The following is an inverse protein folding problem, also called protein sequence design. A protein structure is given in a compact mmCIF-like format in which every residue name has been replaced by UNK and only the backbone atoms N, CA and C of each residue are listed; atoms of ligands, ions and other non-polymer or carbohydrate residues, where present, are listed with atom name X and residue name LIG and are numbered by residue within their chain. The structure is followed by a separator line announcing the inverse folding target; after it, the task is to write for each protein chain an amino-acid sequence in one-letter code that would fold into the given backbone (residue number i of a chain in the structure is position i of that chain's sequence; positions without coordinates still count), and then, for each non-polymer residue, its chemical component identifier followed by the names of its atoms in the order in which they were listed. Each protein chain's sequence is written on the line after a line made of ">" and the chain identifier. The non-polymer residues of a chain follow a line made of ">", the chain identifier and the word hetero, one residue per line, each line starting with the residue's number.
data_IF_539857613877
#
_entry.id   IF_539857613877
#
_cell.length_a   1.000
_cell.length_b   1.000
_cell.length_c   1.000
_cell.angle_alpha   90.00
_cell.angle_beta   90.00
_cell.angle_gamma   90.00
#
_symmetry.space_group_name_H-M   'P 1'
#
loop_
_entity.id
_entity.type
_entity.pdbx_description
1 polymer ?
#
# COMPACT_ATOMS: atom_id res chain seq x y z
N UNK A 1 -28.86 16.58 -21.91
CA UNK A 1 -27.60 15.50 -21.60
C UNK A 1 -26.42 15.39 -21.50
N UNK A 2 -25.85 15.66 -22.81
CA UNK A 2 -24.28 15.11 -23.10
C UNK A 2 -23.42 16.33 -22.72
N UNK A 3 -23.75 17.73 -22.66
CA UNK A 3 -22.98 18.82 -22.13
C UNK A 3 -22.80 18.83 -20.64
N UNK A 4 -23.30 18.57 -19.71
CA UNK A 4 -23.21 18.05 -18.28
C UNK A 4 -22.52 17.04 -18.10
N UNK A 5 -22.58 15.76 -18.75
CA UNK A 5 -21.34 14.40 -18.97
C UNK A 5 -20.05 14.90 -19.76
N UNK A 6 -20.37 15.76 -20.68
CA UNK A 6 -19.04 15.80 -21.17
C UNK A 6 -18.34 16.77 -20.17
N UNK A 7 -19.00 17.90 -19.37
CA UNK A 7 -18.41 18.54 -18.80
C UNK A 7 -17.70 18.27 -16.92
N UNK A 8 -18.46 17.05 -16.72
CA UNK A 8 -18.08 16.58 -15.60
C UNK A 8 -16.36 15.47 -15.89
N UNK A 9 -16.59 14.76 -17.59
CA UNK A 9 -15.32 13.87 -17.50
C UNK A 9 -14.11 15.20 -17.52
N UNK A 10 -14.55 16.20 -18.24
CA UNK A 10 -13.28 17.40 -18.21
C UNK A 10 -12.78 17.82 -17.08
N UNK A 11 -13.57 17.77 -15.47
CA UNK A 11 -13.65 18.06 -14.51
C UNK A 11 -12.87 16.75 -13.75
N UNK A 12 -12.87 15.79 -14.21
CA UNK A 12 -12.43 14.45 -13.48
C UNK A 12 -11.24 13.84 -13.76
N UNK A 13 -11.01 14.75 -14.93
CA UNK A 13 -9.86 14.30 -15.74
C UNK A 13 -8.36 15.35 -14.90
N UNK A 14 -9.14 16.87 -14.79
CA UNK A 14 -8.58 17.71 -14.49
C UNK A 14 -7.77 17.38 -12.88
N UNK A 15 -8.98 16.88 -11.88
CA UNK A 15 -8.69 16.99 -10.73
C UNK A 15 -7.60 15.18 -10.64
N UNK A 16 -7.89 14.06 -11.30
CA UNK A 16 -6.65 13.36 -11.55
C UNK A 16 -5.50 13.63 -12.11
N UNK A 17 -5.20 14.73 -12.98
CA UNK A 17 -4.44 15.14 -13.13
C UNK A 17 -3.57 16.15 -12.24
N UNK A 18 -4.40 17.10 -11.47
CA UNK A 18 -3.89 18.25 -10.72
C UNK A 18 -3.49 16.49 -9.45
N UNK A 19 -4.13 15.62 -8.64
CA UNK A 19 -3.62 14.74 -7.76
C UNK A 19 -2.53 13.87 -8.37
N UNK A 20 -2.25 13.66 -9.69
CA UNK A 20 -1.20 12.54 -9.93
C UNK A 20 0.24 14.13 -10.07
N UNK A 21 0.06 15.01 -9.97
CA UNK A 21 1.19 16.45 -10.28
C UNK A 21 1.81 16.17 -8.79
N UNK A 22 0.57 16.22 -7.97
CA UNK A 22 0.55 16.48 -6.22
C UNK A 22 1.36 15.28 -5.57
N UNK A 23 1.19 13.91 -6.35
CA UNK A 23 1.94 12.36 -5.84
C UNK A 23 3.44 12.81 -6.09
N UNK A 24 3.55 13.31 -7.29
CA UNK A 24 4.42 12.88 -8.40
C UNK A 24 6.04 14.45 -7.63
N UNK A 25 5.30 15.72 -7.31
CA UNK A 25 5.93 16.25 -5.97
C UNK A 25 6.08 16.05 -4.95
N UNK A 26 5.03 14.81 -4.17
CA UNK A 26 5.28 14.49 -2.76
C UNK A 26 6.71 13.71 -3.13
N UNK A 27 6.22 12.98 -4.32
CA UNK A 27 7.62 11.49 -4.17
C UNK A 27 8.91 12.67 -4.55
N UNK A 28 8.92 13.22 -5.16
CA UNK A 28 10.74 13.86 -4.87
C UNK A 28 10.78 14.39 -3.76
N UNK A 29 9.93 14.91 -2.51
CA UNK A 29 10.16 15.36 -1.61
C UNK A 29 10.88 14.39 -0.79
N UNK A 30 10.06 13.21 -0.98
CA UNK A 30 10.45 11.86 0.01
C UNK A 30 11.62 11.19 -0.64
N UNK A 31 11.99 11.40 -1.85
CA UNK A 31 13.17 10.74 -2.65
C UNK A 31 14.53 11.29 -2.02
N UNK A 32 14.56 13.07 -1.67
CA UNK A 32 15.57 13.64 -0.75
C UNK A 32 15.50 13.55 0.53
N UNK A 33 14.49 13.24 1.23
CA UNK A 33 14.32 13.19 2.87
C UNK A 33 14.75 11.83 3.59
N UNK A 34 14.72 10.94 2.43
CA UNK A 34 14.41 9.53 3.12
C UNK A 34 15.44 8.20 2.05
N UNK A 35 16.58 8.13 2.77
CA UNK A 35 17.67 7.42 2.35
C UNK A 35 18.23 6.01 3.18
N UNK A 36 18.79 5.23 2.55
CA UNK A 36 18.84 4.44 2.95
C UNK A 36 20.48 4.04 3.15
N UNK A 37 20.92 3.19 3.93
CA UNK A 37 22.32 3.12 4.43
C UNK A 37 22.69 1.75 3.26
N UNK A 38 23.93 2.28 2.69
CA UNK A 38 24.89 1.33 2.00
C UNK A 38 25.06 -0.09 2.02
N UNK A 39 24.62 -0.51 3.37
CA UNK A 39 24.70 -1.88 2.89
C UNK A 39 23.14 -2.78 3.50
N UNK A 40 21.99 -1.77 3.41
CA UNK A 40 21.03 -2.30 2.77
C UNK A 40 21.10 -3.08 1.44
N UNK A 41 20.23 -4.11 1.48
CA UNK A 41 19.72 -5.12 0.08
C UNK A 41 18.79 -4.55 -0.53
N UNK A 42 18.99 -4.00 -1.41
CA UNK A 42 18.24 -4.30 -2.43
C UNK A 42 16.97 -2.66 -1.99
N UNK A 43 17.74 -1.16 -1.88
CA UNK A 43 17.16 -0.82 -1.24
C UNK A 43 15.48 0.17 -2.21
N UNK A 44 14.91 0.46 -1.60
CA UNK A 44 13.86 0.79 -2.56
C UNK A 44 13.63 2.41 -3.04
N UNK A 45 14.02 1.93 -4.72
CA UNK A 45 13.65 3.23 -6.04
C UNK A 45 12.70 4.54 -5.41
N UNK A 46 12.97 5.48 -4.28
CA UNK A 46 11.79 6.35 -4.05
C UNK A 46 11.89 7.63 -5.10
N UNK A 47 12.79 7.38 -6.19
CA UNK A 47 12.28 8.76 -7.16
C UNK A 47 10.87 8.97 -7.62
N UNK A 48 10.43 9.56 -8.13
CA UNK A 48 9.38 9.35 -9.04
C UNK A 48 9.22 9.00 -10.10
N UNK A 49 8.60 7.63 -10.30
CA UNK A 49 8.24 6.87 -11.31
C UNK A 49 6.65 6.49 -11.97
N UNK A 50 6.83 7.08 -13.33
CA UNK A 50 5.77 7.37 -14.09
C UNK A 50 5.31 6.21 -15.20
N UNK A 51 4.56 5.53 -15.34
CA UNK A 51 3.86 4.80 -16.49
C UNK A 51 4.80 5.52 -17.94
N UNK A 52 4.97 4.59 -18.68
CA UNK A 52 5.93 5.05 -19.45
C UNK A 52 4.80 5.54 -20.83
N UNK A 53 3.68 5.04 -20.88
CA UNK A 53 2.48 5.42 -21.73
C UNK A 53 1.81 6.63 -21.31
N UNK A 54 0.97 6.26 -20.36
CA UNK A 54 0.23 7.06 -19.50
C UNK A 54 0.69 8.01 -18.54
N UNK A 55 1.91 8.51 -18.44
CA UNK A 55 2.84 9.14 -17.34
C UNK A 55 1.84 9.67 -16.07
N UNK A 56 1.21 8.73 -15.70
CA UNK A 56 1.00 7.90 -14.45
C UNK A 56 1.29 7.97 -13.29
N UNK A 57 2.01 8.43 -11.95
CA UNK A 57 2.81 7.89 -11.10
C UNK A 57 2.63 6.60 -10.54
N UNK A 58 3.39 5.88 -10.81
CA UNK A 58 3.24 4.15 -10.41
C UNK A 58 3.09 4.16 -8.92
N UNK A 59 4.16 4.40 -8.23
CA UNK A 59 4.21 5.42 -6.43
C UNK A 59 3.64 6.07 -6.24
N UNK A 60 2.97 6.23 -4.71
CA UNK A 60 2.96 7.45 -4.57
C UNK A 60 2.98 6.88 -2.96
N UNK A 61 3.28 7.93 -2.02
CA UNK A 61 2.82 8.51 -0.87
C UNK A 61 1.60 7.95 0.06
N UNK A 62 1.05 6.84 0.85
CA UNK A 62 -0.26 7.21 0.95
C UNK A 62 -0.42 7.77 2.18
N UNK A 63 0.92 7.47 3.06
CA UNK A 63 0.75 7.95 4.61
C UNK A 63 2.19 8.22 5.03
N UNK A 64 1.94 9.27 5.90
CA UNK A 64 3.48 9.05 6.54
C UNK A 64 3.01 9.87 7.69
N UNK A 65 4.06 9.14 9.08
CA UNK A 65 4.34 9.72 10.08
C UNK A 65 5.05 9.04 11.31
N UNK A 66 4.90 9.45 12.19
CA UNK A 66 5.71 9.15 13.85
C UNK A 66 5.29 7.93 14.36
N UNK A 67 5.57 6.84 14.94
CA UNK A 67 5.13 5.94 15.76
C UNK A 67 6.12 6.07 16.87
N UNK A 68 5.93 4.59 17.78
CA UNK A 68 6.82 4.43 18.68
C UNK A 68 6.29 2.93 19.38
N UNK A 69 7.92 1.94 18.38
CA UNK A 69 8.27 0.42 18.81
C UNK A 69 8.08 -0.30 20.39
N UNK A 70 6.83 -0.75 20.52
CA UNK A 70 7.61 -1.12 21.88
C UNK A 70 8.02 -2.45 21.90
N UNK A 71 9.31 -2.28 22.64
CA UNK A 71 10.00 -3.96 22.66
C UNK A 71 10.17 -4.38 24.18
N UNK A 72 9.40 -5.47 24.27
CA UNK A 72 10.03 -6.50 25.60
C UNK A 72 10.79 -6.80 25.13
N UNK A 73 11.92 -6.59 26.45
CA UNK A 73 13.17 -7.42 27.54
C UNK A 73 12.39 -8.73 27.02
N UNK A 74 12.67 -10.01 26.99
CA UNK A 74 12.80 -11.33 27.70
C UNK A 74 14.11 -11.61 28.78
N UNK A 75 13.96 -10.52 29.68
CA UNK A 75 15.04 -10.75 30.66
C UNK A 75 14.68 -12.20 31.53
N UNK A 76 15.15 -13.41 31.50
CA UNK A 76 14.94 -14.07 32.02
C UNK A 76 15.55 -14.12 33.48
N UNK A 77 16.77 -13.08 33.45
CA UNK A 77 17.24 -13.22 35.08
C UNK A 77 17.51 -11.90 35.93
N UNK A 78 16.14 -12.06 36.62
CA UNK A 78 16.06 -11.37 37.89
C UNK A 78 14.88 -11.00 38.34
N UNK A 79 14.35 -11.68 39.24
CA UNK A 79 13.21 -11.72 40.06
C UNK A 79 13.25 -10.27 40.63
N UNK A 80 13.13 -8.74 40.02
CA UNK A 80 12.48 -7.45 40.99
C UNK A 80 11.76 -6.54 40.15
N UNK A 81 11.01 -6.14 40.29
CA UNK A 81 10.47 -4.70 40.23
C UNK A 81 10.44 -4.57 38.50
N UNK A 82 8.90 -5.07 38.30
CA UNK A 82 8.67 -4.07 36.52
C UNK A 82 9.00 -4.76 35.54
N UNK A 83 8.00 -4.99 34.49
CA UNK A 83 8.31 -5.58 33.10
C UNK A 83 8.56 -3.92 32.59
N UNK A 84 10.26 -3.71 32.15
CA UNK A 84 10.57 -2.16 31.49
C UNK A 84 10.27 -2.65 30.33
N UNK A 85 9.48 -1.96 29.33
CA UNK A 85 9.71 -2.07 27.78
C UNK A 85 10.69 -0.95 27.08
N UNK A 86 11.13 -1.26 26.23
CA UNK A 86 11.72 0.07 25.81
C UNK A 86 11.46 0.45 24.51
N UNK A 87 11.11 1.77 24.38
CA UNK A 87 10.51 2.76 23.16
C UNK A 87 11.76 3.18 22.29
N UNK A 88 11.16 2.84 21.03
CA UNK A 88 11.70 2.95 20.07
C UNK A 88 11.27 4.21 19.23
N UNK A 89 11.75 5.09 18.33
CA UNK A 89 10.95 6.37 18.22
C UNK A 89 11.05 5.75 16.79
N UNK A 90 9.96 5.65 15.56
CA UNK A 90 10.11 5.48 14.67
C UNK A 90 9.56 6.69 13.86
N UNK A 91 9.74 6.32 12.04
CA UNK A 91 8.94 7.30 11.03
C UNK A 91 8.21 6.13 10.35
N UNK A 92 7.56 5.82 9.91
CA UNK A 92 6.92 5.19 8.68
C UNK A 92 6.25 5.62 7.40
N UNK A 93 6.62 5.38 6.26
CA UNK A 93 6.39 5.91 4.92
C UNK A 93 5.62 4.86 4.30
N UNK A 94 4.60 5.05 4.31
CA UNK A 94 3.51 3.88 3.36
C UNK A 94 3.18 4.56 1.93
N UNK A 95 3.61 3.19 0.85
CA UNK A 95 3.34 3.96 -0.45
C UNK A 95 2.14 3.01 -0.32
N UNK A 96 1.40 3.40 -1.97
CA UNK A 96 0.38 2.33 -2.60
C UNK A 96 1.49 0.69 -2.42
N UNK A 97 2.00 0.75 -2.58
CA UNK A 97 2.88 -0.84 -3.23
C UNK A 97 4.15 -0.83 -1.74
N UNK A 98 4.63 -0.41 -1.20
CA UNK A 98 5.22 -0.49 -0.32
C UNK A 98 5.02 -0.01 0.74
N UNK A 99 5.90 -0.13 2.27
CA UNK A 99 5.82 -0.06 3.80
C UNK A 99 7.49 0.25 3.89
N UNK A 100 7.84 1.43 4.20
CA UNK A 100 9.26 1.41 4.56
C UNK A 100 9.55 2.13 6.38
N UNK A 101 10.17 1.50 7.29
CA UNK A 101 10.26 2.02 8.44
C UNK A 101 11.53 2.60 8.62
N UNK A 102 11.27 3.68 9.16
CA UNK A 102 12.39 4.68 9.17
C UNK A 102 13.22 5.29 10.90
N UNK A 103 14.21 5.53 10.76
CA UNK A 103 14.14 6.21 12.08
C UNK A 103 14.44 8.13 11.69
N UNK A 104 13.86 8.61 12.52
CA UNK A 104 14.20 10.25 12.00
C UNK A 104 16.00 11.00 12.07
N UNK A 105 16.69 11.04 11.71
CA UNK A 105 18.26 11.65 11.94
C UNK A 105 17.99 13.25 11.92
N UNK A 106 17.04 13.50 11.49
CA UNK A 106 17.25 15.59 11.58
C UNK A 106 15.53 15.61 11.24
N UNK A 107 15.44 16.78 11.08
CA UNK A 107 14.11 17.67 11.00
C UNK A 107 13.46 17.08 10.07
N UNK A 108 13.69 17.19 8.96
CA UNK A 108 13.22 16.46 7.70
C UNK A 108 14.04 15.25 7.05
N UNK A 109 14.44 14.37 7.65
CA UNK A 109 16.00 13.39 7.19
C UNK A 109 15.37 11.85 8.12
N UNK A 110 15.53 11.43 7.87
CA UNK A 110 14.91 9.85 7.68
C UNK A 110 15.93 8.98 7.12
N UNK A 111 16.43 7.93 8.01
CA UNK A 111 17.02 6.81 7.51
C UNK A 111 15.89 5.36 7.42
N UNK A 112 16.26 4.63 6.53
CA UNK A 112 15.00 3.43 6.56
C UNK A 112 16.08 2.23 6.88
N UNK A 113 15.25 1.86 7.93
CA UNK A 113 15.72 0.89 8.45
C UNK A 113 15.59 -0.94 8.37
N UNK A 114 13.84 -0.86 7.58
CA UNK A 114 13.10 -1.71 7.37
C UNK A 114 12.53 -1.67 6.10
N UNK A 115 12.06 -2.47 5.29
CA UNK A 115 11.11 -2.28 4.12
C UNK A 115 10.76 -2.94 3.84
N UNK A 116 9.00 -3.76 3.45
CA UNK A 116 8.52 -5.07 2.92
C UNK A 116 7.45 -4.38 1.73
N UNK A 117 7.43 -5.33 0.90
CA UNK A 117 6.27 -4.72 -0.02
C UNK A 117 5.09 -4.47 0.70
N UNK A 118 3.79 -3.64 0.58
CA UNK A 118 2.44 -3.92 0.75
C UNK A 118 1.96 -4.84 0.82
N UNK A 119 1.84 -5.86 0.12
CA UNK A 119 1.72 -7.11 -0.25
C UNK A 119 1.58 -8.05 0.87
N UNK A 120 2.80 -7.99 1.24
CA UNK A 120 3.58 -9.14 2.35
C UNK A 120 3.86 -8.46 4.03
N UNK A 121 2.92 -7.28 3.67
CA UNK A 121 2.21 -6.45 5.68
C UNK A 121 1.03 -7.41 6.07
N UNK A 122 0.60 -7.45 7.43
CA UNK A 122 -0.24 -7.90 8.23
C UNK A 122 -0.29 -7.03 8.85
N UNK A 123 -1.83 -6.23 9.56
CA UNK A 123 -1.58 -5.51 10.47
C UNK A 123 -2.70 -6.15 11.36
N UNK A 124 -2.89 -6.23 12.47
CA UNK A 124 -3.57 -6.48 14.03
C UNK A 124 -3.68 -4.79 14.80
N UNK A 125 -5.18 -4.96 14.84
CA UNK A 125 -5.83 -3.79 15.55
C UNK A 125 -5.52 -4.21 17.04
N UNK A 126 -5.43 -5.22 17.71
CA UNK A 126 -5.41 -5.79 19.09
C UNK A 126 -3.85 -6.00 19.40
N UNK A 127 -3.20 -4.97 19.60
CA UNK A 127 -2.15 -4.99 20.73
C UNK A 127 -2.17 -5.30 21.87
N UNK A 128 -1.18 -5.84 22.49
CA UNK A 128 -1.15 -6.67 24.08
C UNK A 128 -1.82 -5.33 24.95
N UNK A 129 -3.09 -5.79 25.74
CA UNK A 129 -3.68 -4.46 26.55
C UNK A 129 -2.82 -3.60 27.75
N UNK A 130 -1.50 -3.17 27.74
CA UNK A 130 -0.80 -2.30 27.91
C UNK A 130 -0.54 -1.11 27.31
N UNK A 131 -0.49 -1.02 25.77
CA UNK A 131 -0.50 -0.69 24.69
C UNK A 131 -1.81 0.37 24.23
N UNK A 132 -1.90 1.41 24.53
CA UNK A 132 -2.84 2.36 24.01
C UNK A 132 -2.29 2.74 22.96
N UNK A 133 -3.86 3.01 21.74
CA UNK A 133 -3.61 3.65 20.42
C UNK A 133 -2.33 2.52 19.61
N UNK A 134 -2.22 1.30 19.49
CA UNK A 134 -1.40 0.25 19.09
C UNK A 134 -2.22 -0.66 18.33
N UNK A 135 -1.36 -0.80 17.33
CA UNK A 135 -1.35 -1.94 15.65
C UNK A 135 0.10 -2.62 16.12
N UNK A 136 -0.21 -3.85 15.88
CA UNK A 136 0.76 -4.86 15.61
C UNK A 136 1.26 -5.04 13.93
N UNK A 137 2.25 -4.64 13.49
CA UNK A 137 2.70 -4.75 12.17
C UNK A 137 3.74 -5.44 12.10
N UNK A 138 3.33 -7.19 11.23
CA UNK A 138 3.75 -8.25 10.75
C UNK A 138 4.60 -8.26 9.00
N UNK A 139 5.96 -7.91 8.68
CA UNK A 139 6.04 -7.74 8.08
C UNK A 139 7.09 -9.14 7.23
N UNK A 140 5.72 -9.82 6.49
CA UNK A 140 6.22 -11.26 6.27
C UNK A 140 7.27 -11.73 5.96
N UNK A 141 7.83 -10.77 4.81
CA UNK A 141 9.40 -10.97 4.28
C UNK A 141 9.42 -9.34 4.09
N UNK A 142 10.96 -9.43 4.78
CA UNK A 142 11.50 -7.77 5.03
C UNK A 142 12.73 -8.05 3.79
N UNK A 143 13.41 -6.87 4.30
CA UNK A 143 14.30 -6.72 2.77
C UNK A 143 15.70 -7.29 3.15
N UNK A 144 15.67 -8.37 4.21
CA UNK A 144 16.22 -9.29 4.94
C UNK A 144 15.70 -11.08 4.65
N UNK A 145 14.76 -10.99 3.79
CA UNK A 145 14.04 -12.05 3.30
C UNK A 145 13.34 -12.83 4.86
N UNK A 146 13.48 -12.13 5.76
CA UNK A 146 13.31 -12.30 7.49
C UNK A 146 11.43 -11.90 7.80
N UNK A 147 11.09 -12.93 8.32
CA UNK A 147 9.60 -11.97 9.36
C UNK A 147 9.98 -11.50 10.84
N UNK A 148 9.38 -9.98 10.66
CA UNK A 148 9.44 -9.20 11.82
C UNK A 148 8.21 -8.60 12.23
N UNK A 149 7.82 -8.77 13.45
CA UNK A 149 6.87 -8.26 13.68
C UNK A 149 7.13 -7.38 15.13
N UNK A 150 6.56 -6.00 14.86
CA UNK A 150 6.60 -4.74 15.38
C UNK A 150 5.37 -4.18 16.33
N UNK A 151 5.24 -4.16 17.38
CA UNK A 151 4.50 -3.38 18.16
C UNK A 151 4.33 -2.24 18.26
N UNK A 152 3.77 -1.70 17.50
CA UNK A 152 4.10 -0.09 17.55
C UNK A 152 2.34 0.74 17.83
N UNK A 153 2.69 2.14 18.62
CA UNK A 153 1.75 2.77 19.40
C UNK A 153 1.90 3.78 18.39
N UNK A 154 0.58 4.69 18.09
CA UNK A 154 0.71 5.81 17.10
C UNK A 154 0.24 7.18 18.76
N UNK A 155 0.48 7.90 18.39
CA UNK A 155 0.76 9.40 18.86
C UNK A 155 -0.60 9.76 19.76
N UNK A 156 -1.66 9.28 18.90
CA UNK A 156 -3.17 9.38 18.86
C UNK A 156 -4.32 8.46 19.01
N UNK A 157 -5.33 8.15 19.74
CA UNK A 157 -6.21 7.26 18.72
C UNK A 157 -6.95 7.46 17.75
N UNK A 158 -7.17 8.86 16.98
CA UNK A 158 -7.08 9.41 15.55
C UNK A 158 -6.48 9.06 14.87
N UNK A 159 -5.22 9.17 15.31
CA UNK A 159 -3.66 8.32 14.18
C UNK A 159 -3.64 7.31 13.80
N UNK A 160 -4.34 6.38 15.31
CA UNK A 160 -4.29 4.55 15.28
C UNK A 160 -5.31 4.45 14.00
N UNK A 161 -6.70 4.66 14.24
CA UNK A 161 -7.52 4.29 13.58
C UNK A 161 -7.17 4.77 11.98
N UNK A 162 -6.55 6.06 11.98
CA UNK A 162 -6.55 6.57 10.44
C UNK A 162 -5.10 5.77 9.95
N UNK A 163 -4.44 5.32 10.97
CA UNK A 163 -3.10 4.39 9.94
C UNK A 163 -3.99 2.45 9.75
N UNK A 164 -4.28 2.39 10.57
CA UNK A 164 -5.14 1.50 10.56
C UNK A 164 -6.20 1.42 9.06
N UNK A 165 -6.93 1.99 8.92
CA UNK A 165 -7.75 2.33 7.43
C UNK A 165 -6.59 2.70 6.70
N UNK A 166 -5.53 3.16 6.92
CA UNK A 166 -4.64 3.47 5.55
C UNK A 166 -3.81 1.78 5.27
N UNK A 167 -3.92 0.70 6.07
CA UNK A 167 -2.54 -0.21 5.98
C UNK A 167 -3.75 -1.92 5.63
N UNK A 168 -4.96 -1.67 6.38
CA UNK A 168 -5.88 -2.51 6.08
C UNK A 168 -6.58 -2.44 4.83
N UNK A 169 -6.51 -3.17 3.96
CA UNK A 169 -7.50 -3.24 2.48
C UNK A 169 -9.11 -2.90 3.11
N UNK A 170 -9.94 -1.75 2.44
CA UNK A 170 -11.19 -1.45 2.73
C UNK A 170 -11.96 -3.24 3.31
N UNK A 171 -12.55 -3.11 3.90
CA UNK A 171 -13.61 -4.82 4.40
C UNK A 171 -14.20 -5.34 2.94
N UNK A 172 -14.14 -5.98 3.03
CA UNK A 172 -15.20 -7.02 1.54
C UNK A 172 -16.42 -7.07 2.52
N UNK A 173 -17.35 -6.22 1.31
CA UNK A 173 -18.69 -6.85 1.50
C UNK A 173 -19.16 -8.00 1.35
N UNK A 174 -20.49 -8.13 1.88
CA UNK A 174 -20.23 -10.05 2.49
C UNK A 174 -20.66 -10.24 0.59
N UNK A 175 -19.82 -10.93 0.00
CA UNK A 175 -19.51 -11.77 -1.05
C UNK A 175 -18.31 -11.61 -1.70
N UNK A 176 -17.43 -10.74 -1.75
CA UNK A 176 -16.54 -10.58 -2.12
C UNK A 176 -15.34 -10.96 -1.83
N UNK A 177 -14.58 -12.09 -2.27
CA UNK A 177 -13.12 -12.48 -2.11
C UNK A 177 -12.10 -11.84 -2.31
N UNK A 178 -11.07 -11.33 -1.39
CA UNK A 178 -9.91 -10.38 -1.67
C UNK A 178 -9.12 -11.14 -1.89
N UNK A 179 -8.31 -11.06 -2.70
CA UNK A 179 -7.00 -11.78 -2.84
C UNK A 179 -6.02 -10.76 -3.16
N UNK A 180 -5.11 -11.83 -2.00
CA UNK A 180 -3.52 -11.22 -1.62
C UNK A 180 -2.78 -10.53 -2.66
N UNK A 181 -1.77 -9.80 -2.68
CA UNK A 181 -1.32 -9.44 -3.80
C UNK A 181 -0.46 -10.26 -4.82
N UNK A 182 0.26 -11.22 -4.06
CA UNK A 182 0.74 -12.44 -4.36
C UNK A 182 0.41 -13.15 -5.24
N UNK A 183 -1.22 -13.40 -4.66
CA UNK A 183 -2.16 -14.42 -5.33
C UNK A 183 -3.07 -13.73 -6.13
N UNK A 184 -2.86 -12.86 -6.93
CA UNK A 184 -3.74 -12.04 -7.75
C UNK A 184 -4.09 -12.35 -9.03
N UNK A 185 -5.00 -12.75 -9.63
CA UNK A 185 -4.98 -13.62 -10.91
C UNK A 185 -4.99 -12.32 -12.00
N UNK A 186 -4.31 -12.90 -12.74
CA UNK A 186 -3.95 -12.10 -14.23
C UNK A 186 -5.08 -12.50 -14.95
N UNK A 187 -5.81 -11.36 -15.41
CA UNK A 187 -6.64 -12.03 -16.62
C UNK A 187 -6.66 -10.61 -17.58
N UNK A 188 -7.04 -10.97 -19.11
CA UNK A 188 -7.33 -10.03 -20.00
C UNK A 188 -8.24 -9.66 -20.55
N UNK A 189 -8.33 -8.42 -20.91
CA UNK A 189 -10.12 -7.88 -20.96
C UNK A 189 -10.29 -8.64 -22.88
N UNK A 190 -11.48 -9.17 -22.91
CA UNK A 190 -11.50 -9.79 -24.30
C UNK A 190 -12.22 -8.33 -24.65
N UNK A 191 -13.09 -7.63 -24.09
CA UNK A 191 -13.79 -6.56 -24.38
C UNK A 191 -13.57 -5.40 -24.04
N UNK A 192 -13.46 -3.97 -25.07
CA UNK A 192 -13.11 -2.49 -24.36
C UNK A 192 -14.72 -2.19 -23.04
N UNK A 193 -14.32 -2.04 -22.22
CA UNK A 193 -15.16 -1.44 -21.57
C UNK A 193 -15.33 -0.11 -20.92
N UNK A 194 -15.85 0.69 -20.74
CA UNK A 194 -16.34 2.03 -20.41
C UNK A 194 -17.50 2.10 -19.49
N UNK A 195 -16.51 2.20 -17.71
CA UNK A 195 -16.76 2.65 -17.00
C UNK A 195 -18.25 3.39 -16.50
N UNK A 196 -19.04 2.24 -15.72
CA UNK A 196 -20.58 3.06 -15.71
C UNK A 196 -19.86 3.85 -14.31
N UNK A 197 -19.29 3.37 -13.16
CA UNK A 197 -18.96 3.94 -11.86
C UNK A 197 -17.68 4.62 -11.99
N UNK A 198 -17.87 5.40 -10.82
CA UNK A 198 -16.33 6.61 -10.72
C UNK A 198 -15.21 5.25 -10.35
N UNK A 199 -15.24 4.37 -9.83
CA UNK A 199 -14.26 3.61 -9.15
C UNK A 199 -13.80 2.64 -10.28
N UNK A 200 -14.97 2.27 -10.95
CA UNK A 200 -14.19 1.42 -12.21
C UNK A 200 -13.08 1.79 -13.33
N UNK A 201 -12.17 0.87 -13.72
CA UNK A 201 -11.15 1.09 -14.44
C UNK A 201 -11.77 1.27 -15.93
N UNK A 202 -11.34 1.89 -16.94
CA UNK A 202 -11.33 1.66 -18.46
C UNK A 202 -10.57 0.90 -19.31
N UNK A 203 -11.27 -0.14 -19.71
CA UNK A 203 -10.18 -0.95 -20.42
C UNK A 203 -10.23 -0.91 -22.03
N UNK A 204 -9.26 -1.36 -22.49
CA UNK A 204 -9.10 -1.61 -23.87
C UNK A 204 -8.67 -3.15 -24.30
N UNK A 205 -9.37 -3.70 -25.15
CA UNK A 205 -9.21 -5.34 -25.89
C UNK A 205 -7.81 -5.24 -25.44
N UNK A 206 -7.55 -6.72 -25.13
CA UNK A 206 -6.04 -7.11 -24.78
C UNK A 206 -5.39 -6.79 -23.57
N UNK A 207 -6.21 -5.46 -22.74
CA UNK A 207 -5.51 -5.42 -21.11
C UNK A 207 -5.31 -6.43 -20.53
N UNK A 208 -4.24 -6.55 -20.01
CA UNK A 208 -4.17 -7.66 -18.86
C UNK A 208 -3.87 -6.92 -17.36
N UNK A 209 -4.63 -7.58 -16.76
CA UNK A 209 -4.79 -7.13 -15.48
C UNK A 209 -4.92 -7.65 -14.27
N UNK A 210 -4.70 -7.44 -13.55
CA UNK A 210 -4.26 -7.99 -11.99
C UNK A 210 -6.06 -7.66 -11.20
N UNK A 211 -6.63 -8.77 -10.72
CA UNK A 211 -7.84 -9.26 -9.35
C UNK A 211 -7.29 -8.95 -8.42
N UNK A 212 -7.98 -7.97 -8.07
CA UNK A 212 -7.63 -7.52 -6.06
C UNK A 212 -8.93 -8.35 -5.29
N UNK A 213 -9.73 -7.85 -5.80
CA UNK A 213 -11.44 -8.29 -5.54
C UNK A 213 -12.42 -8.81 -6.32
N UNK A 214 -13.30 -9.67 -6.34
CA UNK A 214 -14.63 -10.86 -6.44
C UNK A 214 -15.63 -10.79 -5.97
N UNK A 215 -16.47 -9.58 -6.08
CA UNK A 215 -18.40 -10.67 -5.65
C UNK A 215 -18.80 -11.51 -6.33
N UNK A 216 -19.68 -12.06 -5.27
CA UNK A 216 -20.18 -13.10 -5.52
C UNK A 216 -21.30 -13.54 -6.33
N UNK A 217 -21.84 -11.99 -7.34
CA UNK A 217 -22.84 -12.25 -8.24
C UNK A 217 -21.92 -12.73 -9.70
N UNK A 218 -20.98 -13.40 -9.50
CA UNK A 218 -21.06 -13.48 -11.24
C UNK A 218 -20.48 -12.81 -12.03
N UNK A 219 -20.74 -11.11 -11.69
CA UNK A 219 -20.68 -9.63 -12.00
C UNK A 219 -19.42 -9.30 -11.55
N UNK A 220 -18.11 -9.41 -12.29
CA UNK A 220 -16.73 -8.88 -11.99
C UNK A 220 -16.99 -7.57 -12.24
N UNK A 221 -17.23 -6.76 -11.61
CA UNK A 221 -17.80 -5.07 -11.59
C UNK A 221 -16.92 -4.16 -10.85
N UNK A 222 -16.04 -4.91 -10.03
CA UNK A 222 -15.50 -4.24 -9.32
C UNK A 222 -13.63 -4.87 -9.24
N UNK A 223 -12.93 -4.63 -10.50
CA UNK A 223 -11.48 -5.10 -10.38
C UNK A 223 -10.98 -3.33 -10.19
N UNK A 224 -10.06 -3.93 -9.00
CA UNK A 224 -8.95 -2.65 -8.34
C UNK A 224 -7.62 -3.09 -9.19
N UNK A 225 -7.39 -2.17 -10.26
CA UNK A 225 -6.41 -3.17 -11.58
C UNK A 225 -4.78 -2.06 -10.87
N UNK A 226 -4.05 -2.88 -10.45
CA UNK A 226 -2.37 -2.61 -10.48
C UNK A 226 -1.63 -2.96 -11.04
N UNK A 227 -1.55 -1.86 -11.94
CA UNK A 227 -0.48 -1.89 -13.46
C UNK A 227 -0.56 -2.92 -14.11
N UNK A 228 -1.21 -2.18 -15.88
CA UNK A 228 -0.83 -2.93 -17.05
C UNK A 228 0.72 -3.90 -17.40
N UNK A 229 0.59 -5.22 -17.33
CA UNK A 229 2.07 -5.66 -17.78
C UNK A 229 2.13 -5.79 -19.78
N UNK A 230 2.59 -5.50 -20.14
CA UNK A 230 2.75 -6.28 -21.64
C UNK A 230 3.23 -7.72 -21.34
N UNK A 231 2.73 -8.62 -21.75
CA UNK A 231 3.59 -9.93 -21.89
C UNK A 231 4.60 -10.36 -21.71
N UNK A 232 5.44 -10.81 -20.90
CA UNK A 232 6.19 -11.87 -20.69
C UNK A 232 5.54 -13.36 -20.09
N UNK A 233 5.84 -14.05 -21.18
CA UNK A 233 5.61 -15.17 -21.38
C UNK A 233 5.46 -16.64 -19.77
N UNK A 234 4.14 -16.89 -19.57
CA UNK A 234 4.37 -17.65 -18.33
C UNK A 234 2.87 -18.85 -18.44
N UNK A 235 2.62 -19.63 -19.20
CA UNK A 235 1.47 -20.16 -19.16
C UNK A 235 0.09 -20.46 -18.17
N UNK A 236 -0.93 -21.37 -18.18
CA UNK A 236 -1.92 -20.90 -19.41
C UNK A 236 -2.61 -19.80 -18.88
N UNK A 237 -3.78 -18.61 -19.95
CA UNK A 237 -4.47 -18.07 -19.60
C UNK A 237 -5.81 -18.62 -19.53
N UNK A 238 -6.30 -19.59 -17.52
CA UNK A 238 -7.78 -19.69 -17.79
C UNK A 238 -8.46 -18.81 -16.99
N UNK A 239 -8.65 -17.21 -17.10
CA UNK A 239 -9.90 -16.92 -16.98
C UNK A 239 -9.78 -15.55 -18.15
N UNK A 240 -10.72 -15.43 -18.95
CA UNK A 240 -10.95 -14.57 -19.49
C UNK A 240 -12.20 -13.59 -19.18
N UNK A 241 -11.98 -12.31 -19.14
CA UNK A 241 -13.27 -11.78 -18.45
C UNK A 241 -14.31 -10.80 -19.26
N UNK A 242 -15.56 -11.10 -19.40
CA UNK A 242 -16.23 -11.00 -20.62
C UNK A 242 -17.02 -9.91 -19.84
N UNK A 243 -16.29 -8.51 -19.94
CA UNK A 243 -17.30 -7.36 -19.44
C UNK A 243 -18.50 -7.23 -20.31
N UNK A 244 -19.74 -7.11 -20.22
CA UNK A 244 -21.01 -7.38 -20.95
C UNK A 244 -21.73 -5.98 -20.08
#
# INVERSE_FOLDING_TARGET
>A
MHALATLNNFVSQCNEGARNTERVEEMFRVSRTLQFAPHVRSPPQLAPACGRRDRRPVRWLVRSGEMTQIVWKSDESKLTFGKKFHKVPLYVFLFNDLLVVAKKTGEESYLGIDHCPRSLLEVCEEGPAAAKHSLLLTLLENHESRTVEMLVSCPSETAARRWAEALLPAPAAPGEALYAGWDCPQVAALYAYTPAQPDELQLAEGDVVNVTRKTSEGKLSSIFFTTRRRNQANSPLDAAVVVK
#
